data_IF_011771530437
#
_entry.id   IF_011771530437
#
_cell.length_a   1.000
_cell.length_b   1.000
_cell.length_c   1.000
_cell.angle_alpha   90.00
_cell.angle_beta   90.00
_cell.angle_gamma   90.00
#
_symmetry.space_group_name_H-M   'P 1'
#
loop_
_entity.id
_entity.type
_entity.pdbx_description
1 polymer ?
#
# COMPACT_ATOMS: atom_id res chain seq x y z
N UNK A 1 3.85 -1.46 -22.40
CA UNK A 1 4.45 -1.31 -21.44
C UNK A 1 4.13 -2.58 -19.73
N UNK A 2 4.21 -3.64 -19.90
CA UNK A 2 3.84 -4.21 -18.58
C UNK A 2 4.20 -3.50 -17.44
N UNK A 3 3.16 -3.01 -16.92
CA UNK A 3 2.70 -2.99 -15.33
C UNK A 3 3.31 -4.95 -14.83
N UNK A 4 4.60 -4.55 -14.20
CA UNK A 4 4.62 -5.72 -13.30
C UNK A 4 3.97 -5.50 -11.95
N UNK A 5 2.78 -6.36 -11.64
CA UNK A 5 2.60 -5.90 -10.22
C UNK A 5 3.42 -6.54 -9.45
N UNK A 6 3.28 -5.46 -8.41
CA UNK A 6 4.94 -6.30 -7.05
C UNK A 6 3.79 -7.16 -6.45
N UNK A 7 4.35 -8.53 -6.47
CA UNK A 7 3.67 -9.25 -5.47
C UNK A 7 4.11 -9.17 -4.25
N UNK A 8 2.75 -8.90 -3.44
CA UNK A 8 3.29 -8.52 -1.52
C UNK A 8 2.66 -9.57 -1.33
N UNK A 9 3.83 -10.04 -0.40
CA UNK A 9 3.49 -11.28 0.98
C UNK A 9 2.32 -10.90 1.65
N UNK A 10 1.37 -12.11 1.93
CA UNK A 10 0.07 -12.17 2.80
C UNK A 10 0.25 -11.34 4.28
N UNK A 11 1.89 -11.48 4.44
CA UNK A 11 1.77 -10.39 6.19
C UNK A 11 1.76 -8.65 5.71
N UNK A 12 2.19 -7.97 4.56
CA UNK A 12 1.92 -7.09 3.61
C UNK A 12 0.60 -6.63 3.71
N UNK A 13 0.43 -7.72 3.22
CA UNK A 13 -1.34 -7.19 3.33
C UNK A 13 -2.17 -7.25 4.28
N UNK A 14 -2.03 -7.80 4.86
CA UNK A 14 -2.90 -8.19 6.26
C UNK A 14 -2.30 -6.26 7.34
N UNK A 15 -0.93 -5.85 7.12
CA UNK A 15 -0.74 -4.89 7.67
C UNK A 15 -1.50 -3.41 7.26
N UNK A 16 -1.12 -3.91 5.58
CA UNK A 16 -2.48 -2.65 4.71
C UNK A 16 -3.47 -2.27 5.17
N UNK A 17 -4.54 -3.69 5.50
CA UNK A 17 -5.55 -3.94 5.74
C UNK A 17 -6.10 -3.28 7.10
N UNK A 18 -5.04 -3.47 8.65
CA UNK A 18 -5.43 -3.02 9.38
C UNK A 18 -5.25 -1.83 9.52
N UNK A 19 -3.84 -0.73 8.44
CA UNK A 19 -3.71 0.40 8.60
C UNK A 19 -4.87 1.10 7.84
N UNK A 20 -5.40 0.81 7.17
CA UNK A 20 -6.44 1.11 6.89
C UNK A 20 -7.94 1.42 6.77
N UNK A 21 -8.02 0.55 8.11
CA UNK A 21 -9.12 0.92 9.14
C UNK A 21 -8.46 1.86 9.95
N UNK A 22 -7.48 2.34 10.92
CA UNK A 22 -7.27 3.30 11.11
C UNK A 22 -7.20 4.66 10.75
N UNK A 23 -6.55 4.68 9.49
CA UNK A 23 -6.27 5.62 8.76
C UNK A 23 -6.71 5.87 7.21
N UNK A 24 -7.68 6.84 7.30
CA UNK A 24 -8.45 7.49 6.01
C UNK A 24 -7.62 8.06 5.18
N UNK A 25 -6.46 8.30 5.02
CA UNK A 25 -5.39 9.39 3.94
C UNK A 25 -4.44 7.62 3.59
N UNK A 26 -4.47 7.56 2.45
CA UNK A 26 -3.74 6.83 1.54
C UNK A 26 -2.31 7.14 1.60
N UNK A 27 -1.68 8.38 1.59
CA UNK A 27 -0.36 9.18 1.65
C UNK A 27 0.71 8.75 2.86
N UNK A 28 -0.25 9.27 4.11
CA UNK A 28 0.13 8.52 5.35
C UNK A 28 0.35 7.11 5.56
N UNK A 29 -0.51 6.39 4.78
CA UNK A 29 -0.49 4.87 4.71
C UNK A 29 0.96 4.45 4.24
N UNK A 30 1.17 5.19 2.91
CA UNK A 30 1.94 4.74 2.11
C UNK A 30 3.06 5.07 2.95
N UNK A 31 3.30 6.14 3.49
CA UNK A 31 4.54 6.80 4.35
C UNK A 31 5.03 5.76 5.45
N UNK A 32 3.92 5.27 6.27
CA UNK A 32 4.26 4.47 7.08
C UNK A 32 4.28 2.74 6.66
N UNK A 33 4.02 2.26 5.90
CA UNK A 33 4.21 1.14 4.71
C UNK A 33 5.61 1.22 3.76
N UNK A 34 6.18 2.02 3.84
CA UNK A 34 7.94 2.53 2.79
C UNK A 34 7.37 2.25 1.39
N UNK A 35 5.76 2.36 0.88
CA UNK A 35 5.56 2.07 -0.51
C UNK A 35 5.45 3.89 -0.85
N UNK A 36 5.45 3.52 -2.00
CA UNK A 36 5.49 4.88 -2.93
C UNK A 36 3.99 4.53 -3.79
N UNK A 37 3.29 5.13 -3.25
CA UNK A 37 1.96 5.65 -3.94
C UNK A 37 2.54 6.19 -5.21
N UNK A 38 2.08 4.96 -6.15
CA UNK A 38 2.22 5.39 -7.39
C UNK A 38 1.06 5.23 -7.51
N UNK A 39 0.29 6.29 -8.07
CA UNK A 39 -1.46 6.86 -7.88
C UNK A 39 -0.92 6.92 -9.51
N UNK A 40 -1.67 5.49 -9.95
CA UNK A 40 -1.63 5.21 -11.82
C UNK A 40 -2.90 6.55 -12.31
N UNK A 41 -2.36 7.76 -11.78
CA UNK A 41 -3.37 8.72 -12.69
C UNK A 41 -3.76 8.03 -14.66
#
# INVERSE_FOLDING_TARGET
MKQERKIYDPAFKNRIIQLSNEKTNVSELAGELGVKVTLFL
#
